data_IF_249468195490
#
_entry.id   IF_249468195490
#
_cell.length_a   1.000
_cell.length_b   1.000
_cell.length_c   1.000
_cell.angle_alpha   90.00
_cell.angle_beta   90.00
_cell.angle_gamma   90.00
#
_symmetry.space_group_name_H-M   'P 1'
#
loop_
_entity.id
_entity.type
_entity.pdbx_description
1 polymer ?
#
# COMPACT_ATOMS: atom_id res chain seq x y z
N UNK A 1 -20.22 7.03 -15.54
CA UNK A 1 -18.52 6.55 -15.60
C UNK A 1 -18.26 6.60 -13.72
N UNK A 2 -18.11 5.14 -13.32
CA UNK A 2 -17.51 5.31 -12.22
C UNK A 2 -16.00 4.37 -12.28
N UNK A 3 -15.33 4.73 -11.09
CA UNK A 3 -14.25 4.18 -10.80
C UNK A 3 -14.66 2.55 -9.99
N UNK A 4 -14.05 1.95 -10.77
CA UNK A 4 -13.96 0.30 -10.06
C UNK A 4 -12.86 0.01 -8.80
N UNK A 5 -12.94 0.14 -7.05
CA UNK A 5 -12.02 -0.01 -6.66
C UNK A 5 -11.61 -1.35 -6.61
N UNK A 6 -11.70 -2.52 -7.39
CA UNK A 6 -10.78 -3.87 -7.73
C UNK A 6 -10.16 -3.62 -8.95
N UNK A 7 -9.95 -2.84 -9.60
CA UNK A 7 -8.91 -2.52 -10.08
C UNK A 7 -7.67 -2.28 -9.86
N UNK A 8 -7.99 -1.87 -8.56
CA UNK A 8 -6.42 -2.00 -7.37
C UNK A 8 -5.50 -3.16 -6.82
N UNK A 9 -6.40 -4.07 -7.16
CA UNK A 9 -5.81 -5.40 -6.65
C UNK A 9 -5.32 -5.55 -7.71
N UNK A 10 -5.43 -5.53 -9.05
CA UNK A 10 -4.54 -6.28 -9.93
C UNK A 10 -3.67 -4.98 -10.23
N UNK A 11 -3.34 -4.11 -9.73
CA UNK A 11 -2.16 -3.25 -10.27
C UNK A 11 -1.04 -3.61 -9.58
N UNK A 12 -0.12 -4.33 -9.86
CA UNK A 12 0.75 -4.69 -9.40
C UNK A 12 2.39 -4.26 -10.23
N UNK A 13 2.51 -3.83 -11.85
CA UNK A 13 3.16 -3.72 -12.19
C UNK A 13 3.66 -2.00 -12.31
N UNK A 14 4.68 -2.18 -11.94
CA UNK A 14 5.32 -0.54 -11.41
C UNK A 14 5.69 0.12 -13.28
N UNK A 15 5.64 -0.53 -14.09
CA UNK A 15 5.66 0.24 -15.07
C UNK A 15 4.48 0.57 -16.22
N UNK A 16 3.56 -0.16 -15.27
CA UNK A 16 2.31 0.25 -15.87
C UNK A 16 1.59 2.08 -15.20
N UNK A 17 1.38 2.52 -16.11
CA UNK A 17 0.09 4.05 -16.30
C UNK A 17 -0.58 4.01 -15.03
N UNK A 18 -1.53 2.97 -14.90
CA UNK A 18 -2.48 3.13 -13.88
C UNK A 18 -1.39 3.14 -12.35
N UNK A 19 -0.69 1.99 -12.69
CA UNK A 19 0.70 1.76 -10.83
C UNK A 19 0.34 3.44 -10.73
N UNK A 20 1.40 3.99 -11.70
CA UNK A 20 2.12 5.09 -11.76
C UNK A 20 1.35 6.11 -11.40
N UNK A 21 0.31 6.53 -11.70
CA UNK A 21 -0.87 7.26 -11.20
C UNK A 21 -1.52 7.46 -10.04
N UNK A 22 -1.43 5.82 -9.18
CA UNK A 22 -2.03 5.79 -7.90
C UNK A 22 -0.59 5.80 -7.15
N UNK A 23 0.62 6.02 -7.48
CA UNK A 23 1.74 6.64 -6.65
C UNK A 23 1.85 8.02 -6.76
N UNK A 24 1.65 8.89 -7.64
CA UNK A 24 1.76 10.21 -8.21
C UNK A 24 0.57 10.62 -7.15
N UNK A 25 -0.14 10.08 -7.21
CA UNK A 25 -2.20 10.81 -6.33
C UNK A 25 -1.60 10.78 -4.58
N UNK A 26 -0.53 9.44 -4.41
CA UNK A 26 -0.01 9.29 -2.97
C UNK A 26 0.74 10.88 -2.49
N UNK A 27 1.69 10.94 -3.61
CA UNK A 27 3.03 11.80 -3.45
C UNK A 27 2.25 13.24 -3.69
N UNK A 28 1.39 13.17 -4.48
CA UNK A 28 0.49 14.97 -4.70
C UNK A 28 -0.69 15.18 -3.27
N UNK A 29 -0.70 14.35 -2.57
CA UNK A 29 -1.47 14.59 -1.36
C UNK A 29 -0.58 15.06 -0.05
N UNK A 30 0.89 14.75 -0.50
CA UNK A 30 1.75 15.40 0.96
C UNK A 30 2.38 14.32 1.47
N UNK A 31 2.57 12.70 1.19
CA UNK A 31 3.46 11.97 1.70
C UNK A 31 4.72 11.56 2.48
N UNK A 32 4.69 11.48 3.47
CA UNK A 32 6.42 11.98 3.73
C UNK A 32 7.05 10.67 4.26
N UNK A 33 8.08 10.89 4.27
CA UNK A 33 9.37 9.64 4.70
C UNK A 33 8.89 9.04 5.95
N UNK A 34 8.82 7.38 6.03
CA UNK A 34 8.18 7.30 7.36
C UNK A 34 9.37 7.75 8.47
N UNK A 35 10.31 7.25 7.71
CA UNK A 35 12.06 7.67 9.00
C UNK A 35 12.20 9.12 9.24
N UNK A 36 11.78 9.74 7.96
CA UNK A 36 12.69 11.17 8.07
C UNK A 36 11.94 12.07 8.00
N UNK A 37 10.73 11.75 8.07
CA UNK A 37 9.10 12.63 8.20
C UNK A 37 9.57 13.74 7.10
N UNK A 38 10.52 13.85 6.06
CA UNK A 38 10.44 14.52 5.64
C UNK A 38 9.40 14.75 4.22
N UNK A 39 9.12 15.47 3.15
CA UNK A 39 8.22 15.35 2.05
C UNK A 39 8.53 14.78 1.53
N UNK A 40 8.05 13.16 0.72
CA UNK A 40 8.42 12.74 0.10
C UNK A 40 8.41 13.47 -1.42
N UNK A 41 9.54 13.99 -2.18
CA UNK A 41 10.20 14.22 -3.45
C UNK A 41 9.94 13.71 -4.72
N UNK A 42 9.79 13.73 -5.71
CA UNK A 42 9.86 12.81 -6.81
C UNK A 42 11.09 14.00 -7.62
N UNK A 43 11.33 14.69 -6.91
CA UNK A 43 12.77 15.55 -7.90
C UNK A 43 13.86 15.30 -6.63
N UNK A 44 13.85 14.78 -5.69
CA UNK A 44 14.87 14.26 -4.64
C UNK A 44 15.27 13.35 -5.64
N UNK A 45 16.10 13.85 -6.65
CA UNK A 45 17.39 13.05 -7.28
C UNK A 45 18.66 13.14 -6.74
N UNK A 46 19.02 12.29 -5.19
CA UNK A 46 19.96 12.82 -4.65
C UNK A 46 20.68 11.26 -4.15
N UNK A 47 21.45 11.33 -3.47
CA UNK A 47 22.09 10.33 -2.69
C UNK A 47 20.92 9.20 -1.93
N UNK A 48 19.84 9.26 -2.70
CA UNK A 48 18.54 8.60 -1.72
C UNK A 48 17.03 8.84 -2.73
N UNK A 49 17.42 7.66 -3.87
CA UNK A 49 16.60 7.55 -4.66
C UNK A 49 14.89 7.04 -3.67
N UNK A 50 13.79 7.05 -4.46
CA UNK A 50 12.68 7.21 -4.25
C UNK A 50 12.48 5.50 -4.61
N UNK A 51 12.16 4.66 -3.64
CA UNK A 51 11.50 3.51 -3.55
C UNK A 51 10.29 3.02 -3.22
N UNK A 52 9.71 1.79 -3.39
CA UNK A 52 8.68 1.49 -2.97
C UNK A 52 8.69 0.27 -1.74
N UNK A 53 8.31 0.68 -0.63
CA UNK A 53 7.68 -0.06 0.00
C UNK A 53 6.68 -1.09 0.48
N UNK A 54 6.75 -1.75 0.97
CA UNK A 54 5.43 -3.27 1.31
C UNK A 54 5.01 -2.67 2.48
N UNK A 55 3.65 -2.28 3.02
CA UNK A 55 3.45 -1.43 3.94
C UNK A 55 3.42 -3.02 5.49
N UNK A 56 2.67 -3.92 4.90
CA UNK A 56 3.01 -5.57 5.09
C UNK A 56 3.64 -5.82 4.36
N UNK A 57 5.38 -5.68 5.06
CA UNK A 57 6.60 -6.73 4.50
C UNK A 57 6.27 -8.01 3.54
N UNK A 58 7.01 -7.90 2.44
CA UNK A 58 6.93 -9.36 1.82
C UNK A 58 6.73 -10.18 2.60
N UNK A 59 7.82 -10.42 3.35
CA UNK A 59 8.23 -11.77 3.76
C UNK A 59 7.43 -11.91 4.73
N UNK A 60 6.82 -11.20 5.66
CA UNK A 60 6.04 -11.24 6.58
C UNK A 60 4.58 -11.62 5.84
N UNK A 61 4.13 -11.32 4.76
CA UNK A 61 2.77 -11.72 4.58
C UNK A 61 3.22 -13.16 3.59
N UNK A 62 4.30 -13.29 3.58
CA UNK A 62 4.76 -14.86 2.78
C UNK A 62 4.43 -15.85 3.39
N UNK A 63 5.44 -15.65 5.12
CA UNK A 63 4.91 -16.09 6.44
C UNK A 63 4.24 -16.44 6.65
N UNK A 64 2.97 -15.98 6.64
CA UNK A 64 1.30 -15.78 7.51
C UNK A 64 0.66 -16.29 5.77
N UNK A 65 1.11 -16.63 4.71
CA UNK A 65 0.45 -17.69 3.89
C UNK A 65 -0.56 -16.69 2.33
N UNK A 66 -0.42 -15.07 3.23
CA UNK A 66 -0.94 -14.20 2.05
C UNK A 66 -0.29 -14.51 0.22
N UNK A 67 -1.00 -14.86 -0.56
CA UNK A 67 -0.33 -14.61 -1.78
C UNK A 67 0.19 -13.23 -2.53
N UNK A 68 1.03 -13.58 -3.54
CA UNK A 68 1.83 -12.25 -4.35
C UNK A 68 0.56 -11.26 -5.13
N UNK A 69 -0.53 -12.18 -5.31
CA UNK A 69 -1.31 -11.32 -5.82
C UNK A 69 -1.90 -10.31 -5.37
N UNK A 70 -1.96 -10.21 -3.88
CA UNK A 70 -2.78 -9.58 -2.72
C UNK A 70 -1.35 -8.22 -2.28
N UNK A 71 -0.39 -8.91 -1.66
CA UNK A 71 1.04 -8.35 -1.33
C UNK A 71 2.09 -7.36 -2.07
N UNK A 72 1.73 -8.07 -3.78
CA UNK A 72 2.34 -7.00 -4.42
C UNK A 72 1.49 -5.91 -5.20
N UNK A 73 0.06 -5.99 -4.95
CA UNK A 73 -1.12 -4.80 -4.86
C UNK A 73 -0.34 -3.60 -4.94
N UNK A 74 -0.43 -2.42 -5.52
CA UNK A 74 -0.37 -0.88 -5.27
C UNK A 74 -1.43 -0.71 -3.92
N UNK A 75 -2.09 -1.31 -3.33
CA UNK A 75 -2.92 -1.12 -1.94
C UNK A 75 -2.20 -1.89 -0.89
N UNK A 76 -0.88 -2.52 -0.64
CA UNK A 76 -0.05 -2.50 0.05
C UNK A 76 1.35 -1.90 0.11
N UNK A 77 1.66 -0.98 -1.01
CA UNK A 77 2.42 -0.27 -1.40
C UNK A 77 2.34 1.33 -0.87
N UNK A 78 3.60 1.56 -1.03
CA UNK A 78 4.04 3.28 -0.41
C UNK A 78 5.20 3.73 -1.05
N UNK A 79 5.72 5.06 -1.66
CA UNK A 79 6.75 5.44 -1.72
C UNK A 79 7.48 5.87 -0.87
N UNK A 80 8.48 5.30 -0.57
CA UNK A 80 9.73 5.37 0.68
C UNK A 80 11.16 6.48 -0.10
N UNK A 81 11.80 6.40 0.98
CA UNK A 81 13.24 6.69 0.34
C UNK A 81 13.71 5.30 0.28
N UNK A 82 14.91 4.98 -0.35
CA UNK A 82 15.67 3.70 -0.56
C UNK A 82 16.38 3.03 0.78
N UNK A 83 16.97 4.39 1.78
CA UNK A 83 17.58 3.90 2.85
C UNK A 83 16.24 4.10 3.87
N UNK A 84 15.40 4.76 4.34
CA UNK A 84 14.49 4.32 5.14
C UNK A 84 13.64 2.90 5.01
N UNK A 85 13.16 2.50 3.40
CA UNK A 85 12.74 1.25 3.22
C UNK A 85 13.84 -0.44 3.50
N UNK A 86 14.92 -0.01 3.53
CA UNK A 86 16.11 -0.45 4.12
C UNK A 86 16.17 -0.24 5.46
N UNK A 87 15.81 0.09 6.16
CA UNK A 87 15.75 0.32 7.28
C UNK A 87 14.72 -0.44 8.47
N UNK A 88 13.19 -0.21 7.69
CA UNK A 88 12.43 -0.77 7.79
C UNK A 88 12.48 -2.35 8.09
N UNK A 89 13.12 -2.89 6.79
CA UNK A 89 13.31 -4.31 6.55
C UNK A 89 12.28 -5.02 6.27
N UNK A 90 12.04 -6.36 6.99
CA UNK A 90 11.06 -7.49 7.15
C UNK A 90 10.23 -7.39 8.25
N UNK A 91 10.18 -6.93 9.40
CA UNK A 91 9.53 -6.63 10.33
C UNK A 91 8.16 -6.48 10.51
N UNK A 92 7.37 -6.86 11.22
CA UNK A 92 5.69 -6.62 11.24
C UNK A 92 5.02 -5.14 10.91
N UNK A 93 4.27 -4.41 10.88
CA UNK A 93 4.38 -3.16 11.22
C UNK A 93 4.27 -2.41 12.26
N UNK A 94 3.74 -3.63 13.25
CA UNK A 94 3.74 -3.01 14.96
C UNK A 94 5.07 -2.38 15.07
N UNK A 95 5.98 -3.57 14.81
CA UNK A 95 7.54 -3.68 15.44
C UNK A 95 8.31 -2.40 14.59
N UNK A 96 8.49 -2.69 13.42
CA UNK A 96 9.18 -1.43 12.86
C UNK A 96 9.07 0.03 12.96
N UNK A 97 6.90 0.06 13.20
CA UNK A 97 6.56 1.54 14.02
C UNK A 97 7.42 1.72 15.07
N UNK A 98 7.59 0.54 16.26
CA UNK A 98 8.41 1.12 17.25
C UNK A 98 10.01 1.52 17.16
N UNK A 99 10.36 1.01 16.69
CA UNK A 99 11.51 0.36 15.67
C UNK A 99 12.07 2.66 15.10
N UNK A 100 11.47 2.61 14.49
CA UNK A 100 11.42 3.97 13.78
C UNK A 100 11.29 5.03 14.86
N UNK A 101 10.09 5.09 15.58
CA UNK A 101 9.88 5.78 17.05
C UNK A 101 11.02 5.70 17.61
N UNK A 102 11.55 4.88 18.09
CA UNK A 102 12.63 5.06 19.13
C UNK A 102 13.93 5.54 18.59
N UNK A 103 14.15 5.08 17.11
CA UNK A 103 15.37 5.73 16.41
C UNK A 103 15.50 7.21 16.25
N UNK A 104 14.35 7.59 16.19
CA UNK A 104 14.01 9.11 15.91
C UNK A 104 13.65 10.10 17.05
N UNK A 105 13.12 9.49 18.02
CA UNK A 105 12.73 10.14 18.80
C UNK A 105 11.02 10.64 18.88
N UNK A 106 10.59 10.32 17.71
CA UNK A 106 8.60 10.42 17.51
C UNK A 106 7.79 9.98 18.37
N UNK A 107 7.12 10.73 18.65
CA UNK A 107 5.73 10.40 19.43
C UNK A 107 4.93 9.79 18.23
N UNK A 108 4.47 8.75 18.99
CA UNK A 108 3.24 7.79 18.31
C UNK A 108 2.15 8.86 17.45
N UNK A 109 1.68 9.99 18.21
CA UNK A 109 1.01 10.59 17.18
C UNK A 109 1.68 11.60 16.01
N UNK A 110 3.16 11.74 16.16
CA UNK A 110 4.09 11.86 14.99
C UNK A 110 3.65 11.33 13.88
N UNK A 111 4.31 10.09 14.28
CA UNK A 111 4.30 8.98 13.04
C UNK A 111 2.55 8.64 12.78
N UNK A 112 1.41 8.93 13.47
CA UNK A 112 0.42 8.70 12.66
C UNK A 112 0.06 9.31 12.23
N UNK A 113 0.34 10.85 12.01
CA UNK A 113 0.00 11.98 10.68
C UNK A 113 1.15 11.79 10.46
N UNK A 114 2.22 11.33 9.76
CA UNK A 114 2.73 10.59 8.53
C UNK A 114 2.30 9.36 8.03
N UNK A 115 1.58 8.72 9.01
CA UNK A 115 0.98 7.52 8.14
C UNK A 115 -0.28 7.78 7.74
N UNK A 116 -0.91 8.48 8.09
CA UNK A 116 -2.24 9.08 7.55
C UNK A 116 -1.76 10.06 6.65
N UNK A 117 -0.53 10.65 6.17
CA UNK A 117 -0.33 11.37 5.10
C UNK A 117 0.23 10.19 3.49
N UNK A 118 -0.12 8.93 3.80
CA UNK A 118 -0.28 7.54 3.17
C UNK A 118 -1.13 7.10 2.98
N UNK A 119 -2.58 7.68 3.49
CA UNK A 119 -4.03 6.81 3.06
C UNK A 119 -3.60 5.84 4.14
N UNK A 120 -2.88 6.03 5.32
CA UNK A 120 -3.08 4.96 6.35
C UNK A 120 -3.66 4.66 7.35
N UNK A 121 -4.78 4.24 8.10
CA UNK A 121 -5.44 4.24 9.00
C UNK A 121 -4.23 3.68 9.89
N UNK A 122 -3.56 4.27 11.18
CA UNK A 122 -2.29 4.02 12.06
C UNK A 122 -2.87 2.93 12.48
N UNK A 123 -4.33 2.90 13.15
CA UNK A 123 -4.68 1.68 14.23
C UNK A 123 -4.37 0.52 13.74
N UNK A 124 -4.86 0.33 12.40
CA UNK A 124 -4.77 -0.93 11.37
C UNK A 124 -3.12 -1.53 11.56
N UNK A 125 -1.86 -1.02 11.31
CA UNK A 125 -0.38 -0.76 11.75
C UNK A 125 0.06 -1.35 12.79
N UNK A 126 -0.88 -0.61 14.37
CA UNK A 126 -0.45 -0.66 15.72
C UNK A 126 -0.40 -2.07 16.06
N UNK A 127 -1.17 -2.72 15.43
CA UNK A 127 -1.45 -4.10 16.29
C UNK A 127 -0.77 -4.69 16.28
N UNK A 128 -0.33 -5.08 17.99
CA UNK A 128 0.43 -6.23 18.33
C UNK A 128 0.69 -8.04 17.94
N UNK A 129 1.78 -8.21 17.15
CA UNK A 129 0.86 -9.63 16.53
C UNK A 129 0.60 -9.67 16.06
N UNK A 130 0.43 -9.16 14.82
CA UNK A 130 -0.67 -9.00 13.49
C UNK A 130 -1.02 -10.38 12.99
N UNK A 131 -1.99 -10.54 12.55
CA UNK A 131 -2.46 -12.02 11.69
C UNK A 131 -3.02 -11.10 10.30
N UNK A 132 -3.23 -12.29 9.36
CA UNK A 132 -3.96 -12.50 8.26
C UNK A 132 -5.60 -11.68 8.11
N UNK A 133 -6.13 -11.59 9.60
CA UNK A 133 -7.76 -11.06 9.36
C UNK A 133 -6.81 -9.52 9.88
N UNK A 134 -5.70 -9.01 10.20
CA UNK A 134 -5.28 -7.73 10.65
C UNK A 134 -4.76 -6.92 8.85
N UNK A 135 -4.04 -8.20 8.63
CA UNK A 135 -3.54 -7.59 6.75
C UNK A 135 -5.15 -7.16 6.14
N UNK A 136 -6.04 -8.15 6.28
CA UNK A 136 -7.15 -8.13 5.18
C UNK A 136 -7.87 -6.72 5.68
N UNK A 137 -8.26 -6.10 6.88
CA UNK A 137 -8.75 -5.16 7.26
C UNK A 137 -7.94 -4.17 6.74
N UNK A 138 -6.27 -4.05 7.03
CA UNK A 138 -6.00 -2.94 6.55
C UNK A 138 -5.94 -2.76 4.97
N UNK A 139 -5.94 -4.10 4.08
CA UNK A 139 -6.24 -3.63 2.76
C UNK A 139 -7.12 -3.32 2.48
N UNK A 140 -8.47 -3.70 2.85
CA UNK A 140 -9.66 -2.96 2.59
C UNK A 140 -9.58 -1.58 2.40
N UNK A 141 -9.39 -1.08 4.16
CA UNK A 141 -9.36 0.13 4.14
C UNK A 141 -8.63 1.30 3.45
N UNK A 142 -7.60 0.69 3.22
CA UNK A 142 -6.49 1.15 2.23
C UNK A 142 -6.93 1.24 1.20
N UNK A 143 -7.56 0.30 0.24
CA UNK A 143 -7.98 0.15 -1.35
C UNK A 143 -9.06 1.19 -1.31
N UNK A 144 -10.23 1.53 -0.29
CA UNK A 144 -11.21 2.21 -0.09
C UNK A 144 -10.80 3.65 -0.31
N UNK A 145 -9.88 4.31 0.55
CA UNK A 145 -9.24 5.14 0.78
C UNK A 145 -8.44 5.70 -0.94
N UNK A 146 -7.39 4.48 -1.45
CA UNK A 146 -7.30 5.14 -2.43
C UNK A 146 -8.09 5.48 -3.66
N UNK A 147 -9.35 4.11 -3.64
CA UNK A 147 -9.98 4.17 -4.62
C UNK A 147 -11.36 5.78 -4.21
N UNK A 148 -11.19 5.95 -3.21
CA UNK A 148 -11.82 7.98 -2.66
C UNK A 148 -10.76 8.68 -3.32
N UNK A 149 -9.65 8.46 -3.38
CA UNK A 149 -8.78 9.51 -3.72
C UNK A 149 -8.76 9.84 -5.59
N UNK A 150 -8.71 8.77 -6.21
CA UNK A 150 -8.68 8.59 -7.43
C UNK A 150 -10.36 8.97 -8.10
N UNK A 151 -11.42 8.22 -7.30
CA UNK A 151 -12.26 8.97 -7.78
C UNK A 151 -12.48 11.04 -7.88
N UNK A 152 -12.17 11.22 -6.74
CA UNK A 152 -12.19 12.31 -6.70
C UNK A 152 -11.28 13.34 -7.85
N UNK A 153 -9.95 12.71 -8.07
CA UNK A 153 -8.96 13.20 -8.75
C UNK A 153 -9.71 12.86 -10.50
N UNK A 154 -10.71 11.61 -10.84
CA UNK A 154 -11.38 12.22 -12.10
C UNK A 154 -12.78 12.30 -11.89
N UNK A 155 -13.08 13.01 -11.21
CA UNK A 155 -14.50 13.56 -11.06
C UNK A 155 -15.27 11.96 -11.56
N UNK A 156 -15.05 11.03 -10.59
CA UNK A 156 -15.81 9.70 -10.96
C UNK A 156 -16.34 9.30 -9.52
N UNK A 157 -17.30 8.55 -9.51
CA UNK A 157 -18.32 8.51 -8.62
C UNK A 157 -17.31 6.69 -8.16
N UNK A 158 -17.10 6.55 -6.92
CA UNK A 158 -16.61 4.82 -6.45
C UNK A 158 -17.71 3.98 -6.84
N UNK A 159 -17.34 2.66 -7.76
CA UNK A 159 -18.31 2.15 -7.50
C UNK A 159 -18.68 1.16 -6.46
N UNK A 160 -19.60 0.85 -6.26
CA UNK A 160 -20.08 -0.45 -4.61
C UNK A 160 -19.61 -1.70 -5.92
N UNK A 161 -18.79 -2.52 -5.61
CA UNK A 161 -19.06 -3.55 -5.59
C UNK A 161 -20.54 -4.37 -5.90
N UNK A 162 -21.19 -4.73 -6.21
CA UNK A 162 -22.34 -6.07 -6.12
C UNK A 162 -21.87 -7.49 -5.91
N UNK A 163 -22.11 -8.21 -4.93
CA UNK A 163 -22.01 -9.33 -4.27
C UNK A 163 -21.89 -10.09 -5.62
N UNK A 164 -22.59 -9.76 -6.74
CA UNK A 164 -22.40 -10.87 -7.46
C UNK A 164 -21.02 -10.91 -8.82
N UNK A 165 -20.64 -10.06 -8.88
CA UNK A 165 -19.18 -9.50 -9.03
C UNK A 165 -18.02 -10.42 -8.83
N UNK A 166 -18.17 -10.20 -6.97
CA UNK A 166 -16.72 -10.89 -6.85
C UNK A 166 -16.65 -12.18 -6.79
N UNK A 167 -18.06 -13.18 -6.96
CA UNK A 167 -17.91 -14.52 -7.63
C UNK A 167 -17.17 -14.65 -8.87
N UNK A 168 -17.50 -14.04 -9.79
CA UNK A 168 -17.14 -14.31 -11.09
C UNK A 168 -15.64 -13.97 -11.38
N UNK A 169 -15.02 -12.94 -10.75
CA UNK A 169 -13.48 -13.08 -10.87
C UNK A 169 -12.69 -13.89 -10.42
N UNK A 170 -13.14 -14.85 -9.54
CA UNK A 170 -12.64 -15.44 -8.88
C UNK A 170 -12.68 -16.96 -9.87
N UNK A 171 -13.15 -17.29 -11.02
CA UNK A 171 -13.90 -18.20 -11.80
C UNK A 171 -12.44 -18.04 -13.03
N UNK A 172 -12.40 -16.92 -13.71
CA UNK A 172 -11.74 -16.44 -14.64
C UNK A 172 -9.94 -16.65 -14.65
N UNK A 173 -9.31 -16.74 -13.90
CA UNK A 173 -8.15 -17.30 -13.88
C UNK A 173 -7.46 -18.74 -13.76
N UNK A 174 -8.66 -19.56 -14.53
CA UNK A 174 -7.71 -20.81 -14.44
C UNK A 174 -7.99 -21.48 -15.64
N UNK A 175 -7.86 -20.92 -16.59
CA UNK A 175 -8.26 -21.20 -17.82
C UNK A 175 -7.08 -20.92 -18.84
N UNK A 176 -5.98 -20.02 -18.19
CA UNK A 176 -5.33 -19.49 -19.35
C UNK A 176 -3.30 -20.18 -18.70
N UNK A 177 -3.45 -21.53 -18.10
CA UNK A 177 -2.22 -21.81 -17.85
C UNK A 177 -2.16 -23.27 -18.72
N UNK A 178 -2.93 -23.68 -19.67
CA UNK A 178 -2.75 -24.57 -20.18
C UNK A 178 -2.36 -24.68 -22.18
N UNK A 179 -1.79 -23.44 -22.15
CA UNK A 179 -1.43 -23.65 -23.86
C UNK A 179 0.16 -22.87 -23.81
N UNK A 180 1.11 -23.42 -23.34
CA UNK A 180 2.52 -23.25 -23.79
C UNK A 180 3.33 -24.47 -23.21
N UNK A 181 3.43 -25.53 -23.90
CA UNK A 181 3.80 -26.76 -23.91
C UNK A 181 4.80 -27.22 -25.50
#
# INVERSE_FOLDING_TARGET
>A
LSFNPLRLDTLRNRIAAAYKAIGALVLREGCRDFVTGAPADLYAFGADPMDIHHIFPRDWCRRHGISADRYDSIVNKTPLTASSNRMIGGAAPCDYLALVEGRQGLSAEAMDAVLRSHLIDPALLRVSSPTVADFDRFYEDRKARLATLAARVTGLAVEVPSPEVQATEVEFDLDDVEEAA
#
